data_IF_218015448616
#
_entry.id   IF_218015448616
#
_cell.length_a   1.000
_cell.length_b   1.000
_cell.length_c   1.000
_cell.angle_alpha   90.00
_cell.angle_beta   90.00
_cell.angle_gamma   90.00
#
_symmetry.space_group_name_H-M   'P 1'
#
loop_
_entity.id
_entity.type
_entity.pdbx_description
1 polymer ?
#
# COMPACT_ATOMS: atom_id res chain seq x y z
N UNK A 1 -39.95 -13.49 31.70
CA UNK A 1 -38.62 -13.07 31.30
C UNK A 1 -39.20 -11.97 29.83
N UNK A 2 -38.95 -10.98 29.80
CA UNK A 2 -39.29 -10.22 28.86
C UNK A 2 -38.27 -10.34 27.83
N UNK A 3 -38.27 -10.15 26.30
CA UNK A 3 -37.51 -10.02 25.37
C UNK A 3 -37.03 -8.92 25.44
N UNK A 4 -35.66 -8.58 25.49
CA UNK A 4 -34.74 -7.16 25.39
C UNK A 4 -34.64 -6.91 23.82
N UNK A 5 -34.86 -5.54 24.06
CA UNK A 5 -35.15 -4.76 23.16
C UNK A 5 -33.96 -4.43 21.98
N UNK A 6 -34.10 -4.61 21.00
CA UNK A 6 -33.28 -4.52 19.77
C UNK A 6 -33.43 -3.12 19.93
N UNK A 7 -32.24 -2.30 19.81
CA UNK A 7 -32.03 -0.74 19.54
C UNK A 7 -32.52 -0.65 18.56
N UNK A 8 -33.41 -0.12 17.71
CA UNK A 8 -33.39 0.75 16.33
C UNK A 8 -32.35 1.76 16.04
N UNK A 9 -31.44 1.48 15.16
CA UNK A 9 -30.30 2.49 15.07
C UNK A 9 -31.04 3.78 14.12
N UNK A 10 -30.81 5.02 14.39
CA UNK A 10 -31.45 5.93 14.58
C UNK A 10 -31.81 6.63 13.34
N UNK A 11 -32.94 7.59 13.20
CA UNK A 11 -34.10 8.11 12.97
C UNK A 11 -33.33 8.69 11.58
N UNK A 12 -33.82 8.87 10.80
CA UNK A 12 -33.37 10.02 9.08
C UNK A 12 -33.04 11.16 9.36
N UNK A 13 -32.84 11.70 10.49
CA UNK A 13 -32.44 13.15 11.01
C UNK A 13 -30.59 12.76 11.25
N UNK A 14 -30.07 11.91 11.69
CA UNK A 14 -29.03 11.62 12.12
C UNK A 14 -27.71 11.64 10.29
N UNK A 15 -28.57 11.20 9.01
CA UNK A 15 -28.35 11.14 8.18
C UNK A 15 -28.33 12.10 7.17
N UNK A 16 -29.19 13.02 7.42
CA UNK A 16 -29.22 14.52 7.05
C UNK A 16 -27.87 15.61 7.63
N UNK A 17 -27.02 14.73 8.68
CA UNK A 17 -26.24 15.87 8.94
C UNK A 17 -24.85 15.32 8.76
N UNK A 18 -24.60 14.40 8.01
CA UNK A 18 -23.20 13.73 7.39
C UNK A 18 -23.35 14.25 6.04
N UNK A 19 -24.48 14.61 5.39
CA UNK A 19 -24.67 15.32 4.19
C UNK A 19 -23.91 16.51 3.39
N UNK A 20 -23.39 17.57 4.63
CA UNK A 20 -23.04 18.77 4.47
C UNK A 20 -21.69 19.01 4.53
N UNK A 21 -20.51 18.46 5.06
CA UNK A 21 -19.00 17.88 5.93
C UNK A 21 -18.38 16.90 4.72
N UNK A 22 -18.92 16.41 4.07
CA UNK A 22 -18.27 15.51 3.13
C UNK A 22 -17.57 16.02 1.62
N UNK A 23 -18.59 17.02 1.73
CA UNK A 23 -18.00 17.76 -0.19
C UNK A 23 -16.50 17.97 -0.52
N UNK A 24 -16.07 18.29 0.47
CA UNK A 24 -14.73 18.68 0.35
C UNK A 24 -13.32 17.59 0.32
N UNK A 25 -13.62 16.55 0.07
CA UNK A 25 -12.15 15.82 1.17
C UNK A 25 -12.41 14.23 -0.42
N UNK A 26 -13.34 14.19 -1.30
CA UNK A 26 -13.64 13.06 -2.00
C UNK A 26 -13.00 14.05 -3.58
N UNK A 27 -12.21 13.31 -4.65
CA UNK A 27 -12.28 13.66 -5.37
C UNK A 27 -13.26 13.66 -6.59
N UNK A 28 -13.52 14.86 -7.53
CA UNK A 28 -14.56 14.72 -8.38
C UNK A 28 -14.99 13.39 -8.75
N UNK A 29 -15.96 13.04 -8.47
CA UNK A 29 -16.42 11.24 -8.86
C UNK A 29 -16.22 11.33 -10.60
N UNK A 30 -16.64 12.70 -11.25
CA UNK A 30 -17.14 12.90 -12.58
C UNK A 30 -15.67 12.58 -13.50
N UNK A 31 -14.98 12.87 -13.01
CA UNK A 31 -13.62 13.17 -13.08
C UNK A 31 -12.47 11.49 -12.63
N UNK A 32 -12.52 11.10 -11.88
CA UNK A 32 -12.15 9.96 -11.37
C UNK A 32 -12.67 8.86 -12.51
N UNK A 33 -14.35 8.95 -12.52
CA UNK A 33 -15.39 8.47 -13.73
C UNK A 33 -14.74 8.13 -15.01
N UNK A 34 -14.68 9.51 -15.30
CA UNK A 34 -14.08 9.84 -16.76
C UNK A 34 -12.35 9.17 -17.13
N UNK A 35 -11.47 9.44 -15.95
CA UNK A 35 -10.11 8.48 -16.32
C UNK A 35 -9.62 7.26 -15.60
N UNK A 36 -10.45 6.64 -15.16
CA UNK A 36 -10.66 5.17 -14.40
C UNK A 36 -11.38 4.22 -14.67
N UNK A 37 -12.50 4.70 -15.73
CA UNK A 37 -13.43 3.75 -16.04
C UNK A 37 -13.12 2.75 -16.99
N UNK A 38 -13.57 1.22 -16.44
CA UNK A 38 -12.95 0.19 -17.14
C UNK A 38 -11.42 -0.78 -16.96
N UNK A 39 -10.79 0.56 -16.02
CA UNK A 39 -9.37 -0.23 -15.56
C UNK A 39 -9.72 -1.22 -14.52
N UNK A 40 -8.61 -1.89 -14.22
CA UNK A 40 -8.70 -3.07 -13.45
C UNK A 40 -7.67 -2.78 -12.36
N UNK A 41 -7.91 -2.86 -11.29
CA UNK A 41 -7.54 -2.77 -9.79
C UNK A 41 -7.39 -4.12 -9.51
N UNK A 42 -5.95 -4.98 -9.23
CA UNK A 42 -5.88 -5.99 -8.47
C UNK A 42 -5.32 -5.65 -6.51
N UNK A 43 -6.41 -5.67 -5.55
CA UNK A 43 -6.11 -5.65 -4.41
C UNK A 43 -5.33 -6.60 -3.73
N UNK A 44 -3.77 -6.18 -3.65
CA UNK A 44 -3.04 -7.17 -2.83
C UNK A 44 -3.22 -7.45 -1.59
N UNK A 45 -3.50 -8.31 -0.68
CA UNK A 45 -3.40 -8.54 0.55
C UNK A 45 -3.14 -9.80 1.23
N UNK A 46 -1.34 -9.09 1.44
CA UNK A 46 -0.62 -10.15 2.03
C UNK A 46 -1.23 -10.57 3.80
N UNK A 47 -1.59 -11.66 4.58
CA UNK A 47 -2.48 -11.55 5.76
C UNK A 47 -3.17 -12.97 5.11
N UNK A 48 -3.46 -13.31 6.93
CA UNK A 48 -3.96 -14.20 7.42
C UNK A 48 -5.52 -13.98 8.43
N UNK A 49 -5.57 -12.62 8.81
CA UNK A 49 -6.51 -12.24 9.72
C UNK A 49 -7.00 -10.50 9.19
N UNK A 50 -7.82 -9.74 9.47
CA UNK A 50 -8.15 -8.55 9.03
C UNK A 50 -9.19 -7.96 9.92
N UNK A 51 -9.15 -7.32 10.74
CA UNK A 51 -9.60 -6.25 11.69
C UNK A 51 -11.05 -6.10 11.46
N UNK A 52 -12.09 -6.13 12.13
CA UNK A 52 -13.40 -5.54 11.60
C UNK A 52 -13.80 -4.07 10.93
N UNK A 53 -12.74 -3.59 11.34
CA UNK A 53 -12.59 -2.22 10.77
C UNK A 53 -12.15 -2.36 8.91
N UNK A 54 -11.15 -2.91 9.09
CA UNK A 54 -10.61 -3.26 7.79
C UNK A 54 -11.39 -3.95 7.35
N UNK A 55 -12.41 -4.76 7.55
CA UNK A 55 -13.19 -5.39 6.40
C UNK A 55 -14.12 -4.10 6.14
N UNK A 56 -15.00 -3.22 6.81
CA UNK A 56 -16.02 -2.39 6.57
C UNK A 56 -15.35 -1.41 5.40
N UNK A 57 -13.99 -0.81 6.04
CA UNK A 57 -13.16 0.39 5.17
C UNK A 57 -13.18 -0.36 3.75
N UNK A 58 -12.62 -1.67 3.43
CA UNK A 58 -12.16 -2.64 2.34
C UNK A 58 -13.70 -2.83 1.61
N UNK A 59 -14.48 -3.10 2.20
CA UNK A 59 -15.87 -3.37 1.03
C UNK A 59 -15.83 -2.11 1.12
N UNK A 60 -16.27 -1.20 1.84
CA UNK A 60 -16.54 0.43 1.05
C UNK A 60 -15.89 0.75 0.10
N UNK A 61 -14.33 0.87 -0.17
CA UNK A 61 -13.31 0.81 -1.01
C UNK A 61 -14.22 -0.02 -2.24
N UNK A 62 -14.44 -0.97 -2.42
CA UNK A 62 -15.04 -1.97 -3.28
C UNK A 62 -16.23 -1.52 -4.04
N UNK A 63 -17.12 -1.19 -3.25
CA UNK A 63 -18.47 -0.61 -3.48
C UNK A 63 -17.80 0.96 -4.59
N UNK A 64 -17.30 2.24 -4.12
CA UNK A 64 -16.58 3.17 -4.59
C UNK A 64 -16.13 2.98 -5.69
N UNK A 65 -15.40 2.05 -5.78
CA UNK A 65 -14.19 1.56 -7.32
C UNK A 65 -15.39 1.01 -8.26
N UNK A 66 -16.43 0.07 -7.57
CA UNK A 66 -17.74 0.27 -8.72
C UNK A 66 -18.71 0.91 -9.17
N UNK A 67 -18.73 1.96 -8.37
CA UNK A 67 -19.44 3.03 -8.53
C UNK A 67 -19.06 4.01 -9.68
N UNK A 68 -17.61 3.76 -9.70
CA UNK A 68 -16.87 4.73 -10.50
C UNK A 68 -16.80 3.94 -12.03
N UNK A 69 -17.08 2.69 -12.11
CA UNK A 69 -16.76 1.73 -12.73
C UNK A 69 -15.39 1.07 -13.24
N UNK A 70 -14.57 1.00 -11.89
CA UNK A 70 -13.76 0.66 -11.68
C UNK A 70 -13.46 -1.15 -11.74
N UNK A 71 -13.04 -2.00 -12.47
CA UNK A 71 -12.83 -3.42 -12.20
C UNK A 71 -11.79 -3.98 -11.10
N UNK A 72 -12.32 -4.55 -10.12
CA UNK A 72 -12.04 -5.31 -8.94
C UNK A 72 -11.45 -6.54 -8.57
N UNK A 73 -10.34 -6.82 -8.58
CA UNK A 73 -9.77 -8.34 -8.20
C UNK A 73 -9.36 -8.60 -6.95
N UNK A 74 -9.83 -9.49 -6.42
CA UNK A 74 -9.25 -9.25 -4.76
C UNK A 74 -8.02 -10.74 -4.94
N UNK A 75 -7.10 -10.40 -4.87
CA UNK A 75 -5.73 -11.30 -4.59
C UNK A 75 -5.60 -11.33 -3.14
N UNK A 76 -5.40 -12.22 -2.34
CA UNK A 76 -5.12 -13.16 -1.01
C UNK A 76 -4.62 -13.84 -0.64
N UNK A 77 -3.59 -14.08 0.02
CA UNK A 77 -2.90 -15.15 0.24
C UNK A 77 -1.75 -14.72 1.66
N UNK A 78 -1.16 -16.04 2.60
CA UNK A 78 -0.40 -16.04 3.66
C UNK A 78 0.54 -16.72 3.63
N UNK A 79 1.85 -16.71 4.13
CA UNK A 79 2.72 -17.38 4.81
C UNK A 79 3.42 -16.56 5.41
N UNK A 80 4.45 -17.38 7.17
CA UNK A 80 4.60 -16.84 7.95
C UNK A 80 5.95 -16.32 7.50
N UNK A 81 6.58 -16.53 6.24
CA UNK A 81 7.69 -15.38 5.71
C UNK A 81 6.85 -14.16 4.76
N UNK A 82 6.54 -13.34 5.25
CA UNK A 82 6.15 -12.04 4.23
C UNK A 82 6.64 -12.31 2.71
N UNK A 83 7.66 -12.38 3.02
CA UNK A 83 8.30 -12.02 1.66
C UNK A 83 7.51 -13.59 0.42
N UNK A 84 7.50 -14.24 1.01
CA UNK A 84 6.47 -15.53 0.54
C UNK A 84 5.24 -15.20 0.58
N UNK A 85 4.58 -14.53 1.34
CA UNK A 85 2.99 -14.35 1.35
C UNK A 85 2.65 -13.30 -0.14
N UNK A 86 3.72 -12.08 0.03
CA UNK A 86 3.88 -10.99 -1.39
C UNK A 86 4.10 -12.25 -2.72
N UNK A 87 4.76 -12.94 -2.57
CA UNK A 87 5.08 -13.59 -4.05
C UNK A 87 3.81 -14.25 -3.93
N UNK A 88 3.32 -14.89 -3.33
CA UNK A 88 2.23 -15.87 -3.62
C UNK A 88 0.79 -15.09 -4.07
N UNK A 89 0.75 -13.94 -3.22
CA UNK A 89 -0.28 -12.81 -3.33
C UNK A 89 -0.60 -12.55 -5.12
N UNK A 90 0.90 -12.63 -5.49
CA UNK A 90 1.05 -12.39 -7.07
C UNK A 90 0.54 -14.04 -7.71
N UNK A 91 0.77 -14.60 -7.22
CA UNK A 91 0.29 -15.86 -8.06
C UNK A 91 1.97 -16.66 -8.59
N UNK A 92 2.29 -16.71 -8.19
CA UNK A 92 4.20 -17.33 -8.16
C UNK A 92 3.83 -18.14 -7.92
N UNK A 93 4.61 -19.17 -8.73
CA UNK A 93 4.84 -20.49 -8.91
C UNK A 93 6.15 -21.36 -9.49
N UNK A 94 7.37 -21.23 -8.62
CA UNK A 94 8.91 -21.48 -8.83
C UNK A 94 8.97 -22.31 -9.97
N UNK A 95 7.74 -23.34 -10.61
CA UNK A 95 8.13 -23.96 -11.83
C UNK A 95 8.03 -23.36 -12.75
N UNK A 96 7.90 -21.93 -12.67
CA UNK A 96 7.40 -20.88 -13.95
C UNK A 96 9.23 -19.92 -14.51
N UNK A 97 10.25 -20.16 -13.23
CA UNK A 97 11.29 -20.09 -13.47
C UNK A 97 11.21 -18.24 -12.73
N UNK A 98 12.15 -17.87 -13.07
CA UNK A 98 12.84 -16.50 -13.29
C UNK A 98 12.11 -15.73 -13.86
N UNK A 99 11.88 -15.79 -15.06
CA UNK A 99 11.25 -14.84 -16.17
C UNK A 99 9.40 -14.83 -15.69
N UNK A 100 8.97 -15.34 -14.75
CA UNK A 100 7.83 -15.25 -14.61
C UNK A 100 7.09 -13.96 -14.47
N UNK A 101 5.72 -13.70 -15.17
CA UNK A 101 5.07 -12.11 -14.65
C UNK A 101 4.02 -12.46 -13.94
N UNK A 102 3.33 -11.32 -13.23
CA UNK A 102 2.39 -11.45 -12.11
C UNK A 102 1.09 -12.17 -12.57
N UNK A 103 0.43 -13.72 -11.85
CA UNK A 103 -0.70 -14.26 -12.02
C UNK A 103 -0.30 -15.06 -13.17
N UNK A 104 0.88 -15.09 -13.47
CA UNK A 104 1.15 -15.90 -14.55
C UNK A 104 0.73 -15.61 -15.71
N UNK A 105 0.81 -14.33 -16.37
CA UNK A 105 -0.12 -13.85 -16.84
C UNK A 105 -1.34 -14.21 -17.42
N UNK A 106 -2.12 -14.44 -16.54
CA UNK A 106 -4.25 -14.79 -17.02
C UNK A 106 -4.43 -13.69 -16.20
N UNK A 107 -4.22 -13.08 -15.49
CA UNK A 107 -5.11 -11.82 -15.16
C UNK A 107 -4.71 -10.27 -15.78
N UNK A 108 -5.55 -9.65 -16.84
CA UNK A 108 -5.13 -8.45 -17.08
C UNK A 108 -5.52 -7.46 -16.41
N UNK A 109 -4.95 -6.31 -15.99
CA UNK A 109 -4.79 -5.65 -15.00
C UNK A 109 -3.79 -4.26 -15.21
N UNK A 110 -4.53 -3.02 -15.06
CA UNK A 110 -3.71 -1.77 -14.93
C UNK A 110 -3.02 -1.22 -13.33
N UNK A 111 -3.71 -1.86 -12.34
CA UNK A 111 -2.93 -1.24 -11.00
C UNK A 111 -2.75 -2.78 -10.02
N UNK A 112 -1.66 -3.03 -9.36
CA UNK A 112 -1.87 -3.44 -7.66
C UNK A 112 -2.07 -2.42 -6.73
N UNK A 113 -2.31 -2.75 -5.72
CA UNK A 113 -3.13 -1.88 -4.39
C UNK A 113 -2.51 -3.03 -3.47
N UNK A 114 -1.50 -2.63 -3.10
CA UNK A 114 -1.03 -3.19 -1.72
C UNK A 114 -1.64 -2.46 -0.58
N UNK A 115 -1.80 -3.72 0.55
CA UNK A 115 -2.73 -3.26 2.01
C UNK A 115 -2.40 -3.89 2.64
N UNK A 116 -1.44 -4.06 3.47
CA UNK A 116 -1.19 -4.99 4.71
C UNK A 116 -2.69 -5.18 5.65
N UNK A 117 -2.53 -6.02 6.20
CA UNK A 117 -3.72 -6.76 6.98
C UNK A 117 -3.91 -5.55 8.33
N UNK A 118 -3.01 -4.78 8.26
CA UNK A 118 -2.96 -4.21 9.50
C UNK A 118 -2.92 -2.74 9.20
N UNK A 119 -3.47 -2.11 8.17
CA UNK A 119 -3.58 -0.27 7.74
C UNK A 119 -5.09 -0.27 8.00
N UNK A 120 -5.14 0.55 8.68
CA UNK A 120 -6.67 1.65 8.63
C UNK A 120 -6.69 2.67 7.75
N UNK A 121 -7.50 2.88 6.43
CA UNK A 121 -7.87 3.24 5.48
C UNK A 121 -9.08 3.84 4.90
N UNK A 122 -9.38 4.92 4.17
CA UNK A 122 -10.30 4.86 3.47
C UNK A 122 -10.12 5.24 2.44
N UNK A 123 -11.73 5.14 1.68
CA UNK A 123 -11.60 5.29 -0.25
C UNK A 123 -11.09 6.28 -0.39
N UNK A 124 -10.91 7.59 -0.10
CA UNK A 124 -10.40 8.72 -0.26
C UNK A 124 -8.88 8.66 -0.33
N UNK A 125 -8.15 7.69 0.60
CA UNK A 125 -6.82 7.76 0.36
C UNK A 125 -6.17 6.94 -0.69
N UNK A 126 -7.27 5.87 -1.63
CA UNK A 126 -6.95 5.13 -2.50
C UNK A 126 -6.65 5.92 -3.59
N UNK A 127 -8.06 6.41 -4.04
CA UNK A 127 -7.95 7.42 -5.18
C UNK A 127 -7.40 8.45 -5.02
N UNK A 128 -6.73 9.31 -4.38
CA UNK A 128 -5.82 10.37 -3.60
C UNK A 128 -4.64 9.57 -4.56
N UNK A 129 -4.17 8.50 -4.08
CA UNK A 129 -3.04 7.04 -4.45
C UNK A 129 -2.97 7.49 -6.33
N UNK A 130 -4.07 7.07 -7.06
CA UNK A 130 -4.55 7.11 -8.10
C UNK A 130 -4.42 8.18 -9.07
N UNK A 131 -4.60 9.49 -8.58
CA UNK A 131 -4.93 10.59 -9.23
C UNK A 131 -3.05 11.11 -9.00
N UNK A 132 -2.11 11.17 -8.34
CA UNK A 132 -0.89 10.63 -8.85
C UNK A 132 -0.33 10.53 -10.30
N UNK A 133 -1.13 9.71 -10.79
CA UNK A 133 -0.80 8.96 -12.19
C UNK A 133 0.58 8.64 -11.86
N UNK A 134 1.40 7.81 -10.94
CA UNK A 134 2.99 7.26 -11.07
C UNK A 134 2.60 5.92 -11.03
N UNK A 135 3.98 5.31 -11.67
CA UNK A 135 4.58 4.08 -11.65
C UNK A 135 4.27 3.31 -10.44
N UNK A 136 4.96 3.98 -9.45
CA UNK A 136 5.17 3.51 -7.63
C UNK A 136 4.60 4.74 -6.96
N UNK A 137 3.82 4.51 -6.37
CA UNK A 137 2.65 5.35 -5.71
C UNK A 137 3.06 4.96 -3.58
N UNK A 138 3.54 5.53 -2.99
CA UNK A 138 2.67 5.71 -1.34
C UNK A 138 2.51 6.05 -0.99
N UNK A 139 0.74 5.96 -0.01
CA UNK A 139 1.11 7.10 1.20
C UNK A 139 2.20 6.35 2.33
N UNK A 140 1.68 6.94 3.66
CA UNK A 140 2.63 6.99 4.86
C UNK A 140 1.71 6.68 5.94
N UNK A 141 2.54 5.60 6.71
CA UNK A 141 1.94 5.44 8.25
C UNK A 141 2.87 5.93 9.35
N UNK A 142 2.44 5.66 10.70
CA UNK A 142 3.27 5.17 11.73
C UNK A 142 3.68 3.94 12.28
N UNK A 143 4.84 3.89 12.29
CA UNK A 143 5.40 2.56 13.22
C UNK A 143 6.11 2.79 14.85
N UNK A 144 6.04 1.95 15.63
CA UNK A 144 6.16 1.81 16.78
C UNK A 144 7.33 2.96 16.85
N UNK A 145 7.55 3.88 17.81
CA UNK A 145 8.61 4.66 17.63
C UNK A 145 8.56 6.00 17.28
N UNK A 146 7.11 6.84 16.27
CA UNK A 146 7.34 7.62 15.93
C UNK A 146 8.13 8.00 14.28
N UNK A 147 8.28 6.87 13.70
CA UNK A 147 8.85 6.84 12.82
C UNK A 147 7.77 6.51 11.22
N UNK A 148 8.09 6.72 10.13
CA UNK A 148 7.43 6.13 9.00
C UNK A 148 8.31 5.12 8.32
N UNK A 149 7.88 4.42 7.82
CA UNK A 149 8.60 3.19 6.74
C UNK A 149 9.32 3.87 5.53
N UNK A 150 9.60 4.82 5.78
CA UNK A 150 10.12 5.92 4.14
C UNK A 150 11.56 6.01 4.81
N UNK A 151 12.63 5.93 3.63
CA UNK A 151 13.81 6.34 3.52
C UNK A 151 13.64 7.35 2.17
N UNK A 152 14.37 8.16 2.47
CA UNK A 152 14.01 9.37 1.25
C UNK A 152 15.64 9.05 0.70
N UNK A 153 16.65 8.86 1.04
CA UNK A 153 17.83 8.48 0.52
C UNK A 153 18.38 7.25 1.48
N UNK A 154 19.19 6.19 0.73
CA UNK A 154 20.13 5.35 1.25
C UNK A 154 21.18 5.91 1.56
N UNK A 155 21.61 6.75 2.49
CA UNK A 155 23.07 7.36 2.73
C UNK A 155 23.83 6.20 3.46
N UNK A 156 25.02 6.13 2.74
CA UNK A 156 26.12 4.76 3.05
C UNK A 156 26.34 5.17 4.56
N UNK A 157 26.86 6.72 4.57
CA UNK A 157 27.73 6.78 6.18
C UNK A 157 26.26 7.26 7.02
N UNK A 158 25.44 7.87 7.20
CA UNK A 158 24.74 7.72 7.81
C UNK A 158 24.30 6.50 7.99
N UNK A 159 24.69 5.31 7.66
CA UNK A 159 24.59 3.98 8.36
C UNK A 159 25.51 3.25 8.62
N UNK A 160 26.31 4.00 8.09
CA UNK A 160 28.01 3.70 9.02
C UNK A 160 28.04 4.08 10.11
N UNK A 161 27.61 4.99 10.90
CA UNK A 161 27.22 5.96 11.75
C UNK A 161 26.49 5.65 13.12
N UNK A 162 24.85 5.05 12.05
CA UNK A 162 23.83 4.33 13.17
C UNK A 162 23.38 3.27 13.07
N UNK A 163 23.53 2.37 12.23
CA UNK A 163 23.31 0.70 12.17
C UNK A 163 22.07 0.64 11.03
N UNK A 164 21.90 1.84 10.50
CA UNK A 164 20.08 2.24 9.41
C UNK A 164 20.00 3.16 8.50
N UNK A 165 19.50 3.21 7.52
CA UNK A 165 19.09 4.02 7.22
C UNK A 165 18.29 5.14 8.23
N UNK A 166 18.44 6.62 7.73
CA UNK A 166 17.56 7.55 8.23
C UNK A 166 15.72 7.37 7.91
N UNK A 167 15.14 7.01 8.21
CA UNK A 167 13.86 7.04 8.25
C UNK A 167 12.97 8.26 8.56
N UNK A 168 12.38 8.91 8.15
CA UNK A 168 11.47 9.94 8.25
C UNK A 168 11.00 10.57 9.39
N UNK A 169 10.57 10.93 10.00
CA UNK A 169 10.03 10.96 11.17
C UNK A 169 8.45 11.76 10.78
N UNK A 170 7.50 11.48 11.87
CA UNK A 170 6.03 11.84 11.68
C UNK A 170 5.95 13.22 11.57
N UNK A 171 7.16 14.12 12.71
CA UNK A 171 6.71 15.81 12.47
C UNK A 171 7.58 16.19 11.28
N UNK A 172 8.64 15.13 10.26
CA UNK A 172 9.39 15.76 9.42
C UNK A 172 8.76 15.57 7.86
N UNK A 173 7.93 14.64 8.33
CA UNK A 173 6.56 13.54 7.02
C UNK A 173 5.92 14.85 6.86
N UNK A 174 4.98 15.25 8.24
CA UNK A 174 3.89 16.93 8.09
C UNK A 174 3.91 17.62 8.27
N UNK A 175 5.43 18.27 8.08
CA UNK A 175 5.80 19.56 7.38
C UNK A 175 5.69 19.42 5.59
N UNK A 176 5.55 18.58 4.69
CA UNK A 176 5.82 18.07 3.65
C UNK A 176 4.51 18.30 3.07
N UNK A 177 4.53 19.02 1.93
CA UNK A 177 3.07 19.37 1.20
C UNK A 177 3.37 19.15 -0.33
N UNK A 178 4.15 18.79 -1.13
CA UNK A 178 4.43 18.09 -2.11
C UNK A 178 5.07 17.11 -2.17
N UNK A 179 4.78 15.71 -3.57
CA UNK A 179 5.12 14.71 -4.03
C UNK A 179 7.26 14.84 -4.17
N UNK A 180 7.19 13.36 -3.37
CA UNK A 180 8.93 13.60 -3.36
C UNK A 180 8.66 12.29 -3.57
N UNK A 181 10.40 11.93 -4.41
CA UNK A 181 11.41 10.67 -4.09
C UNK A 181 11.69 9.83 -3.27
N UNK A 182 11.61 8.92 -2.68
CA UNK A 182 11.71 7.75 -1.85
C UNK A 182 13.07 7.08 -2.32
N UNK A 183 13.90 6.48 -2.03
CA UNK A 183 14.55 4.99 -2.02
C UNK A 183 13.79 4.43 -1.46
N UNK A 184 13.15 4.25 -0.62
CA UNK A 184 12.94 3.24 0.15
C UNK A 184 11.39 3.29 0.68
N UNK A 185 10.02 2.43 0.36
CA UNK A 185 9.04 2.72 1.44
C UNK A 185 8.25 1.44 1.72
N UNK A 186 7.81 1.25 3.09
CA UNK A 186 6.91 0.05 3.39
C UNK A 186 5.89 -0.40 2.71
N UNK A 187 5.68 -1.78 2.54
CA UNK A 187 4.35 -1.75 1.24
C UNK A 187 3.29 -2.20 2.02
N UNK A 188 2.57 -1.22 3.22
CA UNK A 188 1.68 -1.20 3.99
C UNK A 188 0.48 -0.52 3.07
N UNK A 189 1.22 0.05 1.96
CA UNK A 189 0.01 1.28 1.21
C UNK A 189 0.55 1.46 0.32
N UNK A 190 0.51 0.82 -0.98
CA UNK A 190 1.26 1.19 -1.77
C UNK A 190 0.58 0.75 -3.42
N UNK A 191 0.56 1.87 -4.01
CA UNK A 191 0.17 1.94 -5.60
C UNK A 191 1.26 1.01 -6.79
N UNK A 192 1.25 0.23 -7.63
CA UNK A 192 1.88 0.28 -8.52
C UNK A 192 1.18 -0.01 -10.00
N UNK A 193 1.72 0.55 -10.85
CA UNK A 193 1.10 0.18 -12.35
C UNK A 193 1.75 -1.03 -12.62
N UNK A 194 0.72 -1.60 -13.49
CA UNK A 194 1.71 -2.91 -14.44
C UNK A 194 2.76 -2.22 -15.17
N UNK A 195 3.39 -3.32 -15.09
CA UNK A 195 4.92 -2.98 -15.83
C UNK A 195 5.75 -3.09 -15.07
N UNK A 196 6.05 -2.72 -14.06
CA UNK A 196 6.81 -2.76 -12.92
C UNK A 196 7.57 -3.84 -12.35
N UNK A 197 6.34 -4.79 -11.83
CA UNK A 197 6.96 -6.40 -11.79
C UNK A 197 6.67 -7.16 -12.97
N UNK A 198 6.70 -6.80 -14.16
CA UNK A 198 7.26 -7.03 -15.32
C UNK A 198 8.32 -6.97 -16.07
N UNK A 199 9.19 -6.22 -15.35
CA UNK A 199 10.20 -5.40 -15.64
C UNK A 199 11.26 -6.18 -14.73
N UNK A 200 10.98 -6.65 -13.69
CA UNK A 200 11.76 -7.20 -12.28
C UNK A 200 11.84 -8.77 -12.36
N UNK A 201 13.08 -9.24 -12.25
CA UNK A 201 12.91 -10.95 -12.22
C UNK A 201 12.17 -11.66 -11.03
N UNK A 202 11.55 -12.39 -10.92
CA UNK A 202 11.14 -13.09 -9.83
C UNK A 202 12.34 -13.68 -9.68
N UNK A 203 12.70 -14.03 -7.47
CA UNK A 203 11.31 -13.51 -6.76
C UNK A 203 11.23 -12.46 -6.28
N UNK A 204 10.07 -10.86 -6.91
CA UNK A 204 10.08 -9.94 -6.60
C UNK A 204 10.07 -9.09 -5.41
N UNK A 205 10.26 -10.17 -4.09
CA UNK A 205 10.45 -10.14 -2.95
C UNK A 205 11.46 -10.43 -1.86
N UNK A 206 12.43 -11.10 -2.60
CA UNK A 206 13.64 -11.74 -2.22
C UNK A 206 14.42 -10.76 -1.46
N UNK A 207 14.38 -11.17 0.31
CA UNK A 207 15.48 -10.28 1.02
C UNK A 207 16.88 -10.55 0.32
N UNK A 208 17.97 -9.91 0.28
CA UNK A 208 18.91 -9.61 -0.40
C UNK A 208 20.21 -9.09 0.48
N UNK A 209 21.26 -9.63 0.55
CA UNK A 209 22.83 -8.83 0.89
C UNK A 209 22.92 -7.50 -0.19
N UNK A 210 22.53 -6.37 0.68
CA UNK A 210 23.32 -4.89 0.03
C UNK A 210 24.51 -4.65 0.92
N UNK A 211 25.66 -4.12 -0.13
CA UNK A 211 26.49 -3.11 0.03
C UNK A 211 26.27 -1.81 0.46
N UNK A 212 26.99 -1.74 1.61
CA UNK A 212 26.89 -0.28 2.45
C UNK A 212 28.68 0.56 2.51
N UNK A 213 28.57 1.28 1.47
CA UNK A 213 30.17 1.74 1.09
C UNK A 213 30.79 0.48 0.42
N UNK A 214 32.17 0.49 1.12
CA UNK A 214 33.00 -0.30 0.63
C UNK A 214 32.89 -1.93 1.82
N UNK A 215 32.89 -1.66 2.80
CA UNK A 215 33.45 -2.34 3.77
C UNK A 215 32.23 -3.11 4.59
N UNK A 216 31.15 -2.79 4.38
CA UNK A 216 29.69 -3.45 5.04
C UNK A 216 28.57 -4.13 4.29
N UNK A 217 28.18 -5.24 4.80
CA UNK A 217 26.98 -6.03 4.04
C UNK A 217 25.85 -6.10 5.03
N UNK A 218 24.72 -6.11 4.65
CA UNK A 218 23.50 -5.90 5.67
C UNK A 218 22.44 -6.79 4.81
N UNK A 219 21.76 -7.31 5.34
CA UNK A 219 20.55 -8.08 4.58
C UNK A 219 19.13 -7.13 4.60
N UNK A 220 18.50 -6.95 3.48
CA UNK A 220 17.75 -5.94 3.52
C UNK A 220 16.35 -6.75 4.06
N UNK A 221 15.38 -6.37 3.95
CA UNK A 221 13.64 -6.79 3.71
C UNK A 221 13.49 -6.98 2.42
N UNK A 222 12.50 -7.40 2.45
CA UNK A 222 11.96 -8.07 1.00
C UNK A 222 11.04 -6.25 0.21
N UNK A 223 10.80 -5.50 1.09
CA UNK A 223 10.42 -4.53 0.51
C UNK A 223 11.61 -3.43 0.37
N UNK A 224 12.43 -3.51 0.76
CA UNK A 224 14.06 -2.55 0.46
C UNK A 224 14.44 -3.08 -0.67
N UNK A 225 14.62 -4.47 -0.61
CA UNK A 225 14.71 -5.72 -2.02
C UNK A 225 14.09 -5.07 -3.25
N UNK A 226 12.70 -4.82 -3.16
CA UNK A 226 11.71 -4.71 -3.87
C UNK A 226 12.12 -2.77 -4.56
N UNK A 227 12.33 -2.32 -3.57
CA UNK A 227 12.47 -0.58 -3.87
C UNK A 227 13.60 -0.82 -4.78
N UNK A 228 15.04 -1.35 -4.75
CA UNK A 228 16.34 -1.56 -5.03
C UNK A 228 16.06 -1.78 -6.55
N UNK A 229 15.40 -2.75 -6.61
CA UNK A 229 14.74 -3.97 -7.84
C UNK A 229 14.22 -2.89 -8.53
N UNK A 230 13.00 -2.16 -8.45
CA UNK A 230 12.26 -1.23 -9.10
C UNK A 230 13.24 -0.04 -9.60
N UNK A 231 13.77 0.77 -9.15
CA UNK A 231 15.00 2.04 -8.86
C UNK A 231 16.15 1.25 -10.11
N UNK A 232 16.64 0.51 -9.91
CA UNK A 232 17.29 -0.71 -10.78
C UNK A 232 16.89 -0.54 -12.23
N UNK A 233 15.66 -1.42 -12.37
CA UNK A 233 14.85 -0.96 -13.77
C UNK A 233 14.06 0.44 -14.25
N UNK A 234 14.71 0.96 -13.60
CA UNK A 234 14.27 2.84 -14.17
C UNK A 234 13.13 3.63 -13.17
N UNK A 235 12.69 2.84 -12.32
CA UNK A 235 11.46 3.05 -11.54
C UNK A 235 11.45 4.24 -10.63
N UNK A 236 10.95 5.93 -10.42
CA UNK A 236 10.93 6.23 -8.99
C UNK A 236 9.81 5.81 -8.48
N UNK A 237 10.28 5.88 -6.97
CA UNK A 237 9.01 5.34 -5.94
C UNK A 237 8.61 7.22 -5.30
N UNK A 238 7.43 7.24 -5.70
CA UNK A 238 7.15 8.54 -5.23
C UNK A 238 5.82 8.33 -3.55
N UNK A 239 6.33 9.21 -2.99
CA UNK A 239 5.31 9.28 -1.59
C UNK A 239 4.61 10.58 -1.82
N UNK A 240 3.22 10.82 -1.33
CA UNK A 240 2.76 11.35 -1.10
C UNK A 240 2.46 12.00 0.63
N UNK A 241 2.63 12.94 0.80
CA UNK A 241 2.98 12.98 2.43
C UNK A 241 1.47 13.23 2.47
N UNK A 242 0.64 13.77 1.69
CA UNK A 242 -0.87 14.05 2.15
C UNK A 242 -1.75 13.17 2.24
N UNK A 243 -1.23 11.96 2.31
CA UNK A 243 -1.90 10.35 2.13
C UNK A 243 -1.28 10.08 3.44
N UNK A 244 -2.45 10.05 4.61
CA UNK A 244 -1.99 9.47 5.49
C UNK A 244 -2.46 8.22 6.19
N UNK A 245 -2.38 7.40 6.13
CA UNK A 245 -3.11 5.85 6.61
C UNK A 245 -2.98 5.56 8.50
N UNK A 246 -3.62 4.56 8.54
CA UNK A 246 -3.66 4.47 10.24
C UNK A 246 -2.65 3.10 9.77
N UNK A 247 -2.27 2.72 11.41
CA UNK A 247 -1.29 1.53 11.28
C UNK A 247 -2.03 0.48 12.72
N UNK A 248 -2.50 -0.37 12.36
CA UNK A 248 -3.45 -1.22 13.88
C UNK A 248 -2.01 -2.11 14.72
N UNK A 249 -2.53 -1.43 15.64
CA UNK A 249 -1.42 -2.67 16.64
C UNK A 249 -2.07 -2.74 17.69
N UNK A 250 -2.45 -4.54 17.60
CA UNK A 250 -2.94 -5.31 19.40
C UNK A 250 -1.95 -5.40 20.11
N UNK A 251 -2.58 -4.76 21.72
CA UNK A 251 -2.22 -4.26 22.47
C UNK A 251 -1.96 -5.50 23.60
N UNK A 252 -1.45 -6.58 23.79
CA UNK A 252 -1.58 -7.67 25.08
C UNK A 252 -1.25 -6.41 26.37
N UNK A 253 -2.42 -7.08 27.28
CA UNK A 253 -2.32 -5.90 28.74
C UNK A 253 -2.25 -7.04 29.44
#
# INVERSE_FOLDING_TARGET
MAPRDIAQLGSADALGALGRGFESCYPDIMELNRRYFGKTIVFCLPGSHYSGRFLVRFTQLLLDCRQIGINTIISQDYSSMVNYARCKVMGANVTRGKYQVPFGGAIEYDYMMWIDSDIAFTSADFFKLLEQDRDIVSGWYIQPGGLTPIVEKMDDEYFKSHGYFEFISEDAMSKRNSLFKADYVGFGWVLIKRGVFESISYPWFAPKLIKIGEDLEDVCSEDVSFCIDAKNAGYDIWVDPKIRVGHEKVLTI
#
